data_IF_111299276117
#
_entry.id   IF_111299276117
#
_cell.length_a   1.000
_cell.length_b   1.000
_cell.length_c   1.000
_cell.angle_alpha   90.00
_cell.angle_beta   90.00
_cell.angle_gamma   90.00
#
_symmetry.space_group_name_H-M   'P 1'
#
loop_
_entity.id
_entity.type
_entity.pdbx_description
1 polymer ?
#
# COMPACT_ATOMS: atom_id res chain seq x y z
N UNK A 1 -8.12 -5.10 -17.96
CA UNK A 1 -6.35 -4.49 -17.55
C UNK A 1 -6.61 -3.52 -17.07
N UNK A 2 -7.28 -2.38 -17.41
CA UNK A 2 -6.67 -0.89 -17.11
C UNK A 2 -7.59 -0.58 -16.19
N UNK A 3 -8.91 -1.30 -15.92
CA UNK A 3 -9.53 -0.93 -14.64
C UNK A 3 -9.18 -1.85 -13.60
N UNK A 4 -9.04 -3.03 -13.83
CA UNK A 4 -7.68 -3.38 -12.32
C UNK A 4 -6.75 -2.44 -11.77
N UNK A 5 -5.79 -2.28 -13.23
CA UNK A 5 -4.71 -1.25 -12.45
C UNK A 5 -4.89 -0.05 -12.12
N UNK A 6 -6.03 0.40 -12.26
CA UNK A 6 -6.70 1.84 -11.91
C UNK A 6 -7.31 1.53 -10.38
N UNK A 7 -7.89 0.53 -10.15
CA UNK A 7 -8.35 -0.25 -8.73
C UNK A 7 -6.99 -0.47 -7.83
N UNK A 8 -6.04 -1.19 -8.46
CA UNK A 8 -5.15 -1.48 -7.27
C UNK A 8 -4.06 -0.16 -6.84
N UNK A 9 -3.85 0.72 -7.90
CA UNK A 9 -3.51 2.16 -8.19
C UNK A 9 -4.33 2.85 -6.91
N UNK A 10 -5.76 3.15 -7.21
CA UNK A 10 -6.52 3.59 -5.89
C UNK A 10 -6.45 3.11 -4.77
N UNK A 11 -5.89 1.63 -4.42
CA UNK A 11 -6.07 1.50 -3.53
C UNK A 11 -4.45 1.06 -2.82
N UNK A 12 -3.75 1.46 -3.25
CA UNK A 12 -1.92 1.62 -2.80
C UNK A 12 -2.55 3.23 -2.17
N UNK A 13 -3.16 4.57 -2.61
CA UNK A 13 -3.34 5.36 -1.76
C UNK A 13 -4.40 5.74 -0.91
N UNK A 14 -5.50 5.10 -1.40
CA UNK A 14 -6.42 5.35 -0.45
C UNK A 14 -6.36 4.77 0.99
N UNK A 15 -6.99 5.50 1.74
CA UNK A 15 -6.77 5.45 3.26
C UNK A 15 -8.55 4.52 3.04
N UNK A 16 -8.27 3.34 4.15
CA UNK A 16 -9.09 2.49 4.36
C UNK A 16 -9.39 2.18 6.46
N UNK A 17 -10.69 2.77 6.30
CA UNK A 17 -11.44 2.64 8.01
C UNK A 17 -12.47 1.76 7.97
N UNK A 18 -11.76 0.85 8.77
CA UNK A 18 -12.92 -0.34 9.28
C UNK A 18 -13.24 -0.36 10.62
N UNK A 19 -14.36 -0.94 11.28
CA UNK A 19 -14.84 -1.08 12.66
C UNK A 19 -14.92 -2.61 13.39
N UNK A 20 -14.82 -2.84 14.23
CA UNK A 20 -14.35 -3.84 14.53
C UNK A 20 -15.20 -3.61 16.27
N UNK A 21 -16.11 -4.21 16.13
CA UNK A 21 -17.10 -4.87 17.38
C UNK A 21 -16.34 -5.16 18.27
N UNK A 22 -15.94 -4.92 19.76
CA UNK A 22 -16.18 -6.10 20.89
C UNK A 22 -16.41 -6.18 21.92
N UNK A 23 -16.48 -7.13 22.28
CA UNK A 23 -17.38 -7.84 23.53
C UNK A 23 -17.01 -7.93 24.61
N UNK A 24 -15.53 -7.21 25.01
CA UNK A 24 -14.95 -7.10 26.13
C UNK A 24 -14.74 -5.67 26.93
N UNK A 25 -14.76 -5.43 28.02
CA UNK A 25 -14.25 -4.01 28.37
C UNK A 25 -13.45 -3.58 27.80
N UNK A 26 -13.26 -2.57 28.07
CA UNK A 26 -12.52 -1.53 27.30
C UNK A 26 -10.75 -1.48 27.22
N UNK A 27 -10.52 -1.84 28.55
CA UNK A 27 -8.91 -1.92 29.35
C UNK A 27 -8.86 -3.70 28.87
N UNK A 28 -9.45 -4.80 28.64
CA UNK A 28 -9.09 -6.05 28.21
C UNK A 28 -8.74 -5.82 26.97
N UNK A 29 -9.89 -5.38 26.10
CA UNK A 29 -10.35 -4.93 24.36
C UNK A 29 -8.41 -4.39 24.38
N UNK A 30 -7.70 -3.36 24.28
CA UNK A 30 -6.63 -3.04 24.49
C UNK A 30 -5.38 -3.40 24.64
N UNK A 31 -5.79 -4.49 25.73
CA UNK A 31 -4.79 -5.56 26.04
C UNK A 31 -4.30 -6.88 25.32
N UNK A 32 -5.44 -7.28 24.74
CA UNK A 32 -5.93 -7.91 23.45
C UNK A 32 -5.27 -7.61 22.37
N UNK A 33 -5.71 -6.46 21.96
CA UNK A 33 -5.13 -6.01 20.31
C UNK A 33 -3.84 -5.90 20.31
N UNK A 34 -3.24 -5.02 21.89
CA UNK A 34 -1.78 -4.91 21.85
C UNK A 34 -0.88 -6.36 21.88
N UNK A 35 -1.31 -7.01 22.56
CA UNK A 35 -1.22 -8.47 22.41
C UNK A 35 -0.94 -9.33 21.04
N UNK A 36 -1.66 -9.06 20.37
CA UNK A 36 -2.12 -9.50 19.44
C UNK A 36 -1.23 -8.86 18.17
N UNK A 37 -0.73 -8.12 18.23
CA UNK A 37 0.15 -7.04 17.27
C UNK A 37 1.35 -6.60 17.55
N UNK A 38 1.46 -7.45 19.04
CA UNK A 38 2.68 -6.96 19.75
C UNK A 38 4.50 -7.46 19.06
N UNK A 39 3.85 -8.64 17.90
CA UNK A 39 5.12 -9.42 17.10
C UNK A 39 5.00 -8.99 15.61
N UNK A 40 4.14 -8.14 15.30
CA UNK A 40 3.77 -7.67 13.82
C UNK A 40 4.44 -6.41 13.70
N UNK A 41 5.41 -6.01 12.75
CA UNK A 41 5.94 -4.95 12.11
C UNK A 41 5.58 -4.70 10.99
N UNK A 42 4.11 -4.04 10.23
CA UNK A 42 4.20 -3.92 9.41
C UNK A 42 4.98 -2.82 8.41
N UNK A 43 5.44 -3.26 7.38
CA UNK A 43 6.74 -2.22 6.79
C UNK A 43 6.46 -1.54 5.66
N UNK A 44 5.26 -1.68 4.54
CA UNK A 44 4.09 -1.22 3.80
C UNK A 44 3.05 -0.52 4.10
N UNK A 45 2.30 -0.82 5.45
CA UNK A 45 1.23 -0.35 5.91
C UNK A 45 1.34 0.90 7.65
N UNK A 46 0.99 1.64 7.51
CA UNK A 46 0.21 1.97 8.69
C UNK A 46 -0.90 2.32 9.31
N UNK A 47 -1.06 1.68 10.54
CA UNK A 47 -2.86 2.17 10.69
C UNK A 47 -2.60 2.38 11.84
N UNK A 48 -3.69 3.25 12.41
CA UNK A 48 -4.39 4.35 13.08
C UNK A 48 -5.28 3.51 13.93
N UNK A 49 -5.11 3.48 15.32
CA UNK A 49 -6.55 2.84 15.71
C UNK A 49 -7.39 3.93 16.68
N UNK A 50 -8.45 4.06 16.83
CA UNK A 50 -8.94 4.78 17.87
C UNK A 50 -10.54 3.82 18.42
N UNK A 51 -10.56 4.06 20.01
CA UNK A 51 -12.00 3.33 20.72
C UNK A 51 -12.85 4.28 20.06
N UNK A 52 -14.42 3.86 19.56
CA UNK A 52 -15.46 4.54 19.61
C UNK A 52 -16.34 3.70 20.85
N UNK A 53 -16.57 4.32 22.07
CA UNK A 53 -17.89 3.76 22.82
C UNK A 53 -19.39 4.90 22.35
N UNK A 54 -20.00 3.21 21.76
CA UNK A 54 -21.13 3.45 22.03
C UNK A 54 -22.60 2.82 22.48
N UNK A 55 -23.13 3.01 22.95
CA UNK A 55 -24.28 3.00 23.97
C UNK A 55 -24.70 1.05 23.89
N UNK A 56 -24.20 0.41 24.64
CA UNK A 56 -23.95 -1.29 24.50
C UNK A 56 -23.03 -1.57 23.68
N UNK A 57 -22.18 -1.04 23.23
CA UNK A 57 -20.75 -1.39 22.15
C UNK A 57 -19.65 -0.50 22.46
N UNK A 58 -19.00 -1.57 22.83
CA UNK A 58 -17.45 -0.58 22.80
C UNK A 58 -16.90 -0.53 20.89
N UNK A 59 -15.61 -0.28 19.96
CA UNK A 59 -15.99 -0.42 18.83
C UNK A 59 -14.79 0.25 18.86
N UNK A 60 -13.70 -0.87 17.85
CA UNK A 60 -12.04 -0.51 17.23
C UNK A 60 -12.24 0.22 15.81
N UNK A 61 -12.32 1.21 15.72
CA UNK A 61 -12.18 2.03 14.55
C UNK A 61 -10.37 1.60 14.25
N UNK A 62 -9.71 0.85 13.06
CA UNK A 62 -8.95 0.95 12.31
C UNK A 62 -8.70 1.72 10.96
N UNK A 63 -7.96 2.97 11.01
CA UNK A 63 -7.80 3.20 9.87
C UNK A 63 -6.05 2.84 8.97
N UNK A 64 -6.08 2.36 8.02
CA UNK A 64 -5.18 1.78 7.01
C UNK A 64 -5.17 2.66 5.98
N UNK A 65 -3.79 3.41 6.29
CA UNK A 65 -3.00 4.38 5.37
C UNK A 65 -1.38 3.64 4.85
N UNK A 66 -1.51 3.93 3.50
CA UNK A 66 -0.13 3.82 3.03
C UNK A 66 1.48 3.85 3.86
N UNK A 67 2.44 3.19 3.66
CA UNK A 67 3.44 3.65 4.36
C UNK A 67 4.20 4.87 3.61
N UNK A 68 4.63 6.10 4.23
CA UNK A 68 5.16 7.35 3.92
C UNK A 68 6.08 6.98 2.66
N UNK A 69 7.31 5.36 2.70
CA UNK A 69 7.98 5.29 1.58
C UNK A 69 7.34 5.41 0.43
N UNK A 70 6.30 4.21 0.19
CA UNK A 70 5.39 3.86 -0.71
C UNK A 70 4.58 5.32 -1.55
N UNK A 71 4.59 6.14 -0.99
CA UNK A 71 3.93 7.77 -1.37
C UNK A 71 5.62 7.85 -2.05
N UNK A 72 5.86 8.30 -1.28
CA UNK A 72 7.51 9.06 -1.54
C UNK A 72 8.07 8.16 -2.98
N UNK A 73 8.07 6.83 -3.17
CA UNK A 73 8.29 5.93 -4.38
C UNK A 73 7.97 6.26 -5.01
N UNK A 74 6.66 6.22 -5.08
CA UNK A 74 5.31 6.49 -6.38
C UNK A 74 5.64 7.83 -6.97
N UNK A 75 5.54 8.83 -6.45
CA UNK A 75 5.98 10.20 -6.46
C UNK A 75 7.67 10.37 -7.65
N UNK A 76 8.47 9.94 -6.76
CA UNK A 76 10.01 9.68 -7.28
C UNK A 76 9.77 8.55 -8.83
N UNK A 77 9.40 7.40 -9.04
CA UNK A 77 9.20 6.81 -10.24
C UNK A 77 8.21 7.54 -11.54
N UNK A 78 7.34 8.36 -10.93
CA UNK A 78 6.64 8.98 -11.66
C UNK A 78 7.74 9.90 -12.03
N UNK A 79 8.50 11.29 -11.53
CA UNK A 79 9.46 12.03 -11.40
C UNK A 79 10.55 11.41 -12.86
N UNK A 80 11.09 10.08 -12.24
CA UNK A 80 11.84 9.58 -13.01
C UNK A 80 11.60 8.77 -14.84
N UNK A 81 10.50 8.40 -14.32
CA UNK A 81 9.56 8.35 -15.74
C UNK A 81 9.36 9.37 -17.02
N UNK A 82 8.98 10.55 -16.37
CA UNK A 82 8.83 11.58 -16.82
C UNK A 82 10.60 12.37 -17.83
N UNK A 83 11.09 12.29 -16.58
CA UNK A 83 12.08 12.54 -17.30
C UNK A 83 12.96 11.68 -18.84
N UNK A 84 13.04 10.14 -17.69
CA UNK A 84 13.17 9.35 -19.14
C UNK A 84 12.36 9.70 -20.20
N UNK A 85 11.12 9.68 -20.60
CA UNK A 85 10.39 10.43 -22.11
C UNK A 85 10.77 11.50 -22.21
N UNK A 86 11.23 12.04 -21.24
CA UNK A 86 11.64 13.28 -22.16
C UNK A 86 13.03 13.54 -22.75
N UNK A 87 14.18 12.65 -22.33
CA UNK A 87 15.17 12.64 -22.55
C UNK A 87 14.99 11.76 -23.86
N UNK A 88 13.58 10.63 -23.93
CA UNK A 88 14.02 9.82 -25.32
C UNK A 88 13.37 10.55 -26.29
N UNK A 89 12.74 11.51 -26.43
CA UNK A 89 12.13 12.74 -27.19
C UNK A 89 12.73 13.38 -27.64
N UNK A 90 13.90 13.32 -26.54
CA UNK A 90 15.37 14.96 -26.81
C UNK A 90 16.20 14.01 -27.31
N UNK A 91 16.67 12.59 -27.66
CA UNK A 91 17.01 11.78 -28.37
C UNK A 91 17.06 11.26 -30.06
N UNK A 92 15.45 11.82 -30.01
CA UNK A 92 14.65 11.42 -31.23
C UNK A 92 15.11 12.75 -31.91
N UNK A 93 15.30 13.83 -31.62
CA UNK A 93 15.02 15.06 -32.26
C UNK A 93 16.56 15.27 -32.62
N UNK A 94 17.55 15.48 -31.68
CA UNK A 94 19.05 15.52 -31.65
C UNK A 94 19.44 14.10 -32.62
N UNK A 95 19.74 14.66 -34.21
CA UNK A 95 20.01 13.53 -34.65
C UNK A 95 21.17 13.47 -35.34
N UNK A 96 22.41 13.77 -34.40
CA UNK A 96 23.78 14.33 -35.22
C UNK A 96 24.65 13.66 -34.62
N UNK A 97 24.97 12.74 -33.67
CA UNK A 97 25.49 12.07 -33.00
C UNK A 97 25.38 10.87 -31.83
N UNK A 98 26.09 9.45 -32.33
CA UNK A 98 25.64 8.78 -31.46
C UNK A 98 24.43 7.93 -31.57
N UNK A 99 24.72 6.71 -32.86
CA UNK A 99 23.66 5.59 -33.25
C UNK A 99 23.04 4.73 -32.02
N UNK A 100 24.01 4.53 -30.91
CA UNK A 100 23.91 3.78 -29.94
C UNK A 100 22.86 4.23 -28.74
N UNK A 101 23.09 5.61 -28.18
CA UNK A 101 22.25 6.24 -27.48
C UNK A 101 21.17 6.23 -27.88
N UNK A 102 20.63 6.74 -28.94
CA UNK A 102 19.92 7.04 -29.76
C UNK A 102 18.52 5.88 -29.98
N UNK A 103 19.23 4.65 -29.43
CA UNK A 103 18.11 3.30 -29.51
C UNK A 103 18.46 2.80 -28.23
N UNK A 104 19.34 3.02 -27.14
CA UNK A 104 19.25 2.26 -25.72
C UNK A 104 18.43 3.73 -24.90
N UNK A 105 17.94 5.10 -24.95
CA UNK A 105 17.52 5.84 -24.21
C UNK A 105 15.83 5.55 -24.16
N UNK A 106 15.45 5.28 -25.63
CA UNK A 106 13.91 4.98 -25.45
C UNK A 106 13.58 3.47 -25.57
N UNK A 107 14.27 3.07 -25.85
CA UNK A 107 14.25 1.38 -25.06
C UNK A 107 14.20 1.18 -23.69
N UNK A 108 14.89 2.07 -22.68
CA UNK A 108 14.95 1.79 -21.31
C UNK A 108 13.92 2.24 -21.11
N UNK A 109 12.98 3.38 -21.71
CA UNK A 109 11.80 4.31 -21.70
C UNK A 109 10.68 3.12 -22.02
N UNK A 110 10.80 2.51 -22.81
CA UNK A 110 9.80 1.58 -23.08
C UNK A 110 9.99 0.48 -22.03
N UNK A 111 10.75 -0.16 -21.95
CA UNK A 111 11.14 -1.14 -21.00
C UNK A 111 10.42 -0.33 -19.44
N UNK A 112 10.69 0.82 -18.76
CA UNK A 112 10.50 1.12 -17.48
C UNK A 112 8.93 1.49 -17.42
N UNK A 113 8.35 2.11 -18.74
CA UNK A 113 6.84 1.94 -18.64
C UNK A 113 6.32 0.56 -18.78
N UNK A 114 6.70 -0.59 -18.93
CA UNK A 114 6.45 -1.90 -18.81
C UNK A 114 6.43 -2.03 -18.02
N UNK A 115 7.24 -2.21 -17.16
CA UNK A 115 7.77 -2.37 -15.62
C UNK A 115 7.08 -1.93 -14.86
N UNK A 116 6.80 -0.65 -14.88
CA UNK A 116 5.87 -0.11 -13.57
C UNK A 116 4.72 -0.69 -13.19
N UNK A 117 3.70 -1.26 -14.42
CA UNK A 117 2.14 -1.99 -13.49
C UNK A 117 2.99 -2.96 -12.60
N UNK A 118 3.89 -3.43 -13.59
CA UNK A 118 4.07 -4.98 -12.44
C UNK A 118 4.72 -4.48 -11.27
N UNK A 119 5.61 -3.53 -10.79
CA UNK A 119 6.02 -3.12 -9.74
C UNK A 119 4.52 -2.56 -9.02
N UNK A 120 3.75 -1.53 -9.03
CA UNK A 120 2.64 -0.98 -8.98
C UNK A 120 1.54 -2.54 -8.23
N UNK A 121 1.25 -3.47 -9.09
CA UNK A 121 0.99 -4.37 -8.44
C UNK A 121 1.20 -5.36 -7.78
N UNK A 122 2.56 -5.55 -7.20
CA UNK A 122 3.31 -6.53 -6.68
C UNK A 122 3.46 -5.48 -4.93
N UNK A 123 3.79 -3.84 -5.31
CA UNK A 123 3.07 -3.13 -3.91
C UNK A 123 1.69 -3.34 -3.55
N UNK A 124 0.64 -3.85 -4.40
CA UNK A 124 -0.47 -3.49 -3.69
C UNK A 124 -0.88 -4.81 -3.59
N UNK A 125 -0.52 -6.23 -4.05
CA UNK A 125 -0.64 -7.29 -3.36
C UNK A 125 -0.29 -7.56 -2.40
N UNK A 126 1.38 -7.03 -1.72
CA UNK A 126 1.81 -7.54 -0.53
C UNK A 126 1.03 -6.42 0.51
N UNK A 127 0.80 -5.33 0.02
CA UNK A 127 -0.15 -4.19 1.16
C UNK A 127 -1.23 -4.72 1.67
N UNK A 128 -2.04 -5.20 0.62
CA UNK A 128 -3.49 -5.90 1.21
C UNK A 128 -3.42 -7.52 1.91
N UNK A 129 -2.15 -8.12 1.58
CA UNK A 129 -1.54 -9.64 2.65
C UNK A 129 -0.95 -9.11 3.95
N UNK A 130 -0.53 -7.97 4.26
CA UNK A 130 -0.75 -7.14 5.06
C UNK A 130 -1.74 -6.87 5.96
N UNK A 131 -2.73 -6.02 5.40
CA UNK A 131 -3.79 -5.33 6.18
C UNK A 131 -4.98 -6.79 6.13
N UNK A 132 -5.04 -7.63 5.25
CA UNK A 132 -5.37 -9.27 5.57
C UNK A 132 -5.15 -9.73 7.37
N UNK A 133 -3.73 -9.88 7.14
CA UNK A 133 -3.29 -10.08 8.21
C UNK A 133 -3.28 -9.49 9.66
N UNK A 134 -3.44 -8.14 9.86
CA UNK A 134 -4.13 -7.14 10.58
C UNK A 134 -5.33 -7.42 11.14
N UNK A 135 -6.26 -7.51 10.06
CA UNK A 135 -7.32 -7.63 10.04
C UNK A 135 -7.59 -8.88 10.92
N UNK A 136 -7.22 -10.30 10.62
CA UNK A 136 -7.13 -11.04 10.88
C UNK A 136 -7.00 -11.22 12.38
N UNK A 137 -5.81 -10.56 12.54
CA UNK A 137 -5.29 -10.34 13.98
C UNK A 137 -6.06 -9.75 15.11
N UNK A 138 -6.74 -8.78 14.52
CA UNK A 138 -8.07 -8.10 15.72
C UNK A 138 -8.88 -8.49 15.43
N UNK A 139 -9.66 -9.23 14.61
CA UNK A 139 -10.87 -10.01 14.83
C UNK A 139 -10.76 -11.50 15.51
N UNK A 140 -9.37 -12.00 15.48
CA UNK A 140 -9.46 -13.14 16.68
C UNK A 140 -9.75 -12.92 18.21
N UNK A 141 -8.36 -11.31 17.97
CA UNK A 141 -8.06 -10.76 18.98
C UNK A 141 -9.58 -10.43 20.47
N UNK A 142 -10.12 -9.94 19.32
CA UNK A 142 -11.84 -9.42 19.44
C UNK A 142 -12.82 -10.32 19.73
N UNK A 143 -13.09 -11.42 18.29
CA UNK A 143 -14.20 -12.32 18.81
C UNK A 143 -13.81 -13.68 19.42
N UNK A 144 -13.13 -13.72 20.44
CA UNK A 144 -13.27 -15.26 21.53
C UNK A 144 -13.11 -16.30 20.70
N UNK A 145 -12.64 -16.29 19.45
CA UNK A 145 -11.70 -17.99 19.37
C UNK A 145 -11.09 -18.36 19.96
N UNK A 146 -11.61 -18.87 21.21
CA UNK A 146 -10.56 -20.08 22.37
C UNK A 146 -10.07 -20.86 21.06
N UNK A 147 -8.61 -20.87 21.17
CA UNK A 147 -8.03 -21.95 20.88
C UNK A 147 -8.27 -23.29 21.27
N UNK A 148 -8.82 -23.90 20.41
CA UNK A 148 -9.27 -25.21 20.55
C UNK A 148 -8.40 -26.31 20.03
#
# INVERSE_FOLDING_TARGET
>A
MASEMRRVARSLVESRSESFASRYPRAESEARVANALAGFAPRRLRFESAWKEQPGSLQLEVAFRPARGIDFFLKSMSVVLTLLLASAAWALVSAEEGRALRFLVPMAAVLAILAFPFVVAALGSQREAEESRVRRLIQRALADEELS
#
